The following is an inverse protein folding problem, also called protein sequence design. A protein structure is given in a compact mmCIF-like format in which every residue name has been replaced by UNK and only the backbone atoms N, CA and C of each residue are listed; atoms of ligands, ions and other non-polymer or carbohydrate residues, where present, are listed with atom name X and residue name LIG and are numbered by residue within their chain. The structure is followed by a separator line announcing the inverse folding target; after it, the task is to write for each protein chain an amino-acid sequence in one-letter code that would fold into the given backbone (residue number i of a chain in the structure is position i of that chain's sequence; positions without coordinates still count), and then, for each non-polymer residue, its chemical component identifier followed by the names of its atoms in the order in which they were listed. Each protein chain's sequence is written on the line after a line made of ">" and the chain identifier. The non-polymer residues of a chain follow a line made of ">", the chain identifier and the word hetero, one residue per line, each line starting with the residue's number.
data_IF_632388298044
#
_entry.id   IF_632388298044
#
_cell.length_a   1.000
_cell.length_b   1.000
_cell.length_c   1.000
_cell.angle_alpha   90.00
_cell.angle_beta   90.00
_cell.angle_gamma   90.00
#
_symmetry.space_group_name_H-M   'P 1'
#
loop_
_entity.id
_entity.type
_entity.pdbx_description
1 polymer ?
#
# COMPACT_ATOMS: atom_id res chain seq x y z
N UNK A 1 -5.88 33.98 12.88
CA UNK A 1 -7.02 33.45 12.13
C UNK A 1 -6.94 32.01 12.55
N UNK A 2 -8.20 30.86 13.40
CA UNK A 2 -7.99 29.99 13.29
C UNK A 2 -7.98 29.38 11.90
N UNK A 3 -7.36 28.32 11.62
CA UNK A 3 -6.84 27.67 10.52
C UNK A 3 -8.50 26.57 10.17
N UNK A 4 -9.01 26.70 9.56
CA UNK A 4 -9.98 26.06 8.88
C UNK A 4 -9.61 24.72 9.49
N UNK A 5 -10.27 23.79 10.34
CA UNK A 5 -10.45 22.31 11.00
C UNK A 5 -10.92 21.54 9.49
N UNK A 6 -9.77 20.54 8.80
CA UNK A 6 -9.77 19.70 7.83
C UNK A 6 -9.95 18.79 8.23
N UNK A 7 -10.98 17.84 7.73
CA UNK A 7 -11.48 16.90 8.29
C UNK A 7 -10.99 15.76 7.22
N UNK A 8 -10.36 14.23 7.46
CA UNK A 8 -9.70 13.49 6.79
C UNK A 8 -10.80 12.43 7.06
N UNK A 9 -12.09 11.34 6.37
CA UNK A 9 -12.26 10.68 6.50
C UNK A 9 -12.18 9.32 5.54
N UNK A 10 -11.54 8.15 6.11
CA UNK A 10 -11.14 7.25 5.33
C UNK A 10 -11.79 5.78 5.59
N UNK A 11 -12.01 5.02 4.52
CA UNK A 11 -12.72 3.34 4.56
C UNK A 11 -12.02 2.83 3.67
N UNK A 12 -11.07 2.21 4.05
CA UNK A 12 -10.37 0.86 3.63
C UNK A 12 -10.69 0.17 2.60
N UNK A 13 -12.24 -0.78 3.28
CA UNK A 13 -13.42 -1.60 2.52
C UNK A 13 -12.09 -3.18 2.86
N UNK A 14 -11.83 -3.22 4.00
CA UNK A 14 -10.95 -4.54 4.67
C UNK A 14 -11.89 -5.10 5.59
N UNK A 15 -12.21 -6.65 5.02
CA UNK A 15 -12.89 -8.07 5.78
C UNK A 15 -12.87 -7.78 7.21
N UNK A 16 -13.85 -7.86 7.69
CA UNK A 16 -13.82 -8.12 9.07
C UNK A 16 -12.98 -9.27 9.89
N UNK A 17 -11.98 -9.15 10.99
CA UNK A 17 -11.31 -10.81 10.93
C UNK A 17 -10.94 -10.79 12.23
N UNK A 18 -10.68 -11.31 12.72
CA UNK A 18 -9.93 -11.32 14.26
C UNK A 18 -8.73 -12.53 13.86
N UNK A 19 -7.45 -12.65 14.32
CA UNK A 19 -7.00 -10.82 14.91
C UNK A 19 -6.92 -10.04 13.48
N UNK A 20 -7.47 -8.59 14.10
CA UNK A 20 -7.93 -7.67 13.01
C UNK A 20 -6.31 -7.08 12.10
N UNK A 21 -6.59 -6.56 11.31
CA UNK A 21 -5.23 -6.56 10.42
C UNK A 21 -4.62 -5.19 10.51
N UNK A 22 -5.21 -4.07 11.41
CA UNK A 22 -4.73 -3.33 11.92
C UNK A 22 -4.10 -2.77 13.01
N UNK A 23 -2.76 -2.19 13.41
CA UNK A 23 -2.24 -2.53 14.52
C UNK A 23 -2.00 -0.85 14.84
N UNK A 24 -2.43 -0.22 15.80
CA UNK A 24 -3.05 1.37 16.10
C UNK A 24 -1.19 1.24 16.94
N UNK A 25 -0.32 2.54 16.16
CA UNK A 25 0.29 2.82 16.91
C UNK A 25 0.69 4.77 16.95
N UNK A 26 0.91 5.08 18.14
CA UNK A 26 1.89 6.54 18.40
C UNK A 26 2.91 6.93 18.44
N UNK A 27 4.08 6.99 17.52
CA UNK A 27 5.39 7.39 17.32
C UNK A 27 6.26 8.41 17.48
N UNK A 28 6.55 8.90 18.51
CA UNK A 28 7.48 10.04 18.89
C UNK A 28 8.59 9.80 19.43
N UNK A 29 9.40 10.70 18.69
CA UNK A 29 11.54 10.74 18.45
C UNK A 29 11.45 12.17 18.30
N UNK A 30 12.76 12.62 18.68
CA UNK A 30 13.23 13.67 17.86
C UNK A 30 12.84 14.58 16.21
N UNK A 31 13.15 13.17 15.76
CA UNK A 31 12.79 14.05 14.57
C UNK A 31 11.39 13.04 13.26
N UNK A 32 10.53 12.56 14.38
CA UNK A 32 9.74 11.46 14.34
C UNK A 32 8.41 11.75 15.09
N UNK A 33 7.28 12.08 14.74
CA UNK A 33 5.82 12.42 15.39
C UNK A 33 4.90 11.86 14.27
N UNK A 34 4.19 10.67 14.85
CA UNK A 34 3.09 10.07 13.85
C UNK A 34 2.34 9.41 14.65
N UNK A 35 0.97 9.15 14.50
CA UNK A 35 -0.30 8.55 14.47
C UNK A 35 -0.79 8.20 13.84
N UNK A 36 -1.51 6.97 13.82
CA UNK A 36 -2.33 6.14 12.88
C UNK A 36 -2.15 4.48 13.10
N UNK A 37 -2.73 4.38 12.37
CA UNK A 37 -2.03 2.19 11.66
C UNK A 37 -1.15 1.83 10.88
N UNK A 38 -1.16 0.42 11.34
CA UNK A 38 0.12 0.00 10.76
C UNK A 38 -0.41 -1.37 10.34
N UNK A 39 0.29 -2.22 9.26
CA UNK A 39 -0.03 -3.40 9.31
C UNK A 39 1.14 -4.27 9.60
N UNK A 40 0.82 -5.38 10.68
CA UNK A 40 1.96 -6.00 11.32
C UNK A 40 2.84 -6.39 10.44
N UNK A 41 3.89 -5.90 10.29
CA UNK A 41 5.21 -6.74 9.63
C UNK A 41 5.65 -5.51 8.92
N UNK A 42 4.65 -4.45 8.62
CA UNK A 42 5.34 -3.26 7.43
C UNK A 42 5.86 -2.27 8.91
N UNK A 43 7.24 -1.34 7.90
CA UNK A 43 7.56 -0.45 8.75
C UNK A 43 6.88 0.82 8.82
N UNK A 44 6.01 1.17 8.66
CA UNK A 44 5.37 2.61 8.30
C UNK A 44 3.81 2.62 8.93
N UNK A 45 3.79 3.72 8.95
CA UNK A 45 2.32 4.39 9.20
C UNK A 45 1.38 4.08 8.23
N UNK A 46 0.45 2.83 7.38
CA UNK A 46 -0.38 2.99 6.03
C UNK A 46 -1.47 4.05 6.17
N UNK A 47 -2.12 4.28 7.25
CA UNK A 47 -2.97 5.59 7.44
C UNK A 47 -2.58 6.21 8.37
N UNK A 48 -2.59 7.57 8.56
CA UNK A 48 -2.33 8.42 9.46
C UNK A 48 -2.33 9.70 9.34
N UNK A 49 -1.79 10.29 10.76
CA UNK A 49 -1.59 11.39 10.30
C UNK A 49 -0.09 12.05 11.23
N UNK A 50 0.66 13.52 10.94
CA UNK A 50 1.58 13.85 11.88
C UNK A 50 0.81 15.37 11.51
N UNK A 51 2.22 16.49 12.35
CA UNK A 51 1.46 17.64 12.79
C UNK A 51 1.14 18.87 11.87
N UNK A 52 1.29 17.95 10.15
CA UNK A 52 1.22 19.07 8.93
C UNK A 52 0.66 18.31 8.09
N UNK A 53 0.41 17.09 8.20
CA UNK A 53 -0.39 16.26 6.82
C UNK A 53 -0.94 14.90 7.46
N UNK A 54 -2.32 14.99 7.30
CA UNK A 54 -2.89 13.21 7.46
C UNK A 54 -2.76 12.69 5.70
N UNK A 55 -3.15 10.95 5.82
CA UNK A 55 -2.97 10.80 4.79
C UNK A 55 -4.20 9.29 4.82
N UNK A 56 -4.80 8.99 4.21
CA UNK A 56 -5.53 7.46 4.03
C UNK A 56 -5.30 6.65 2.43
N UNK A 57 -5.65 5.67 2.83
CA UNK A 57 -5.70 4.82 1.04
C UNK A 57 -7.02 4.17 1.43
N UNK A 58 -7.51 3.25 0.57
CA UNK A 58 -8.51 2.88 0.10
C UNK A 58 -8.67 1.84 -1.55
N UNK A 59 -9.42 0.84 -1.12
CA UNK A 59 -8.96 -0.04 -2.30
C UNK A 59 -10.27 0.06 -3.22
N UNK A 60 -9.45 0.78 -4.70
CA UNK A 60 -10.55 0.71 -5.33
C UNK A 60 -11.09 -0.16 -6.63
N UNK A 61 -10.55 -1.56 -6.00
CA UNK A 61 -10.71 -2.89 -6.90
C UNK A 61 -10.71 -2.84 -8.27
N UNK A 62 -9.96 -2.52 -8.82
CA UNK A 62 -9.73 -2.27 -10.32
C UNK A 62 -9.48 -3.72 -10.38
N UNK A 63 -10.00 -4.06 -12.02
CA UNK A 63 -9.91 -5.36 -12.59
C UNK A 63 -8.61 -5.41 -13.17
N UNK A 64 -7.26 -5.57 -12.75
CA UNK A 64 -6.13 -5.24 -12.96
C UNK A 64 -4.94 -6.35 -13.08
N UNK A 65 -6.07 -7.56 -12.82
CA UNK A 65 -5.08 -8.68 -12.52
C UNK A 65 -5.91 -9.84 -12.97
N UNK A 66 -5.83 -10.70 -13.95
CA UNK A 66 -6.75 -11.90 -14.55
C UNK A 66 -5.49 -13.37 -13.88
N UNK A 67 -6.28 -14.52 -13.41
CA UNK A 67 -5.27 -15.48 -13.54
C UNK A 67 -5.70 -16.25 -14.24
N UNK A 68 -5.24 -17.10 -15.35
CA UNK A 68 -5.42 -17.90 -16.34
C UNK A 68 -5.08 -19.44 -15.99
N UNK A 69 -5.59 -20.54 -16.10
CA UNK A 69 -5.49 -21.74 -16.03
C UNK A 69 -5.16 -22.35 -17.37
N UNK A 70 -3.67 -22.55 -17.36
CA UNK A 70 -3.94 -22.83 -18.98
C UNK A 70 -3.63 -24.51 -18.75
N UNK A 71 -4.17 -25.09 -19.82
CA UNK A 71 -4.19 -26.90 -19.69
C UNK A 71 -2.68 -27.54 -19.96
N UNK A 72 -2.01 -28.43 -19.73
CA UNK A 72 -0.64 -28.63 -19.80
C UNK A 72 0.21 -28.87 -21.78
N UNK A 73 -1.30 -28.95 -22.36
CA UNK A 73 -1.41 -29.28 -24.20
C UNK A 73 -1.36 -27.65 -24.73
N UNK A 74 -1.39 -26.50 -23.88
CA UNK A 74 -1.15 -25.18 -24.30
C UNK A 74 -0.30 -25.06 -25.30
N UNK A 75 -0.43 -24.72 -27.15
CA UNK A 75 0.51 -24.08 -27.39
C UNK A 75 1.05 -22.67 -26.90
N UNK A 76 2.55 -22.55 -26.11
CA UNK A 76 3.12 -21.21 -25.61
C UNK A 76 4.18 -20.92 -26.63
N UNK A 77 3.87 -19.77 -27.00
CA UNK A 77 4.54 -18.85 -27.63
C UNK A 77 5.53 -18.32 -26.82
N UNK A 78 6.59 -18.21 -27.23
CA UNK A 78 8.10 -17.30 -26.48
C UNK A 78 8.03 -16.44 -26.90
N UNK A 79 8.80 -15.72 -26.60
CA UNK A 79 9.27 -14.03 -26.43
C UNK A 79 10.51 -13.47 -25.47
N UNK A 80 11.22 -13.04 -26.57
CA UNK A 80 12.49 -12.81 -25.79
C UNK A 80 12.68 -10.99 -25.70
N UNK A 81 12.63 -10.83 -24.32
CA UNK A 81 12.64 -9.82 -24.14
C UNK A 81 13.98 -9.29 -23.45
N UNK A 82 14.44 -8.24 -24.01
CA UNK A 82 16.07 -7.57 -23.80
C UNK A 82 16.12 -6.17 -23.04
N UNK A 83 16.40 -7.05 -21.81
CA UNK A 83 16.18 -6.00 -20.87
C UNK A 83 17.75 -5.15 -21.02
N UNK A 84 18.03 -3.57 -20.93
CA UNK A 84 19.07 -3.21 -21.05
C UNK A 84 19.80 -2.44 -20.13
N UNK A 85 20.77 -3.29 -19.42
CA UNK A 85 20.67 -2.29 -17.69
C UNK A 85 22.15 -1.27 -18.35
N UNK A 86 22.32 -0.01 -17.49
CA UNK A 86 23.34 1.16 -17.94
C UNK A 86 23.98 0.47 -17.11
N UNK A 87 25.63 -0.07 -18.15
CA UNK A 87 27.27 -0.02 -17.75
C UNK A 87 27.06 -1.88 -18.02
N UNK A 88 26.32 -2.08 -18.31
CA UNK A 88 26.10 -3.89 -18.69
C UNK A 88 26.53 -3.91 -19.89
N UNK A 89 27.45 -5.08 -20.61
CA UNK A 89 27.97 -5.09 -22.16
C UNK A 89 26.84 -5.67 -22.35
N UNK A 90 26.51 -5.46 -23.49
CA UNK A 90 24.89 -5.73 -24.54
C UNK A 90 24.84 -7.48 -25.46
#
# INVERSE_FOLDING_TARGET
>A
MPHPVRDLADDPHLGLTAPMLWYLADLQGPALKVIGASIPGLPSIVIGRNDRVAWGVTNVNPDVQDLYVEPPSAPLKSRTEVIRVKGAPD
#
